data_IF_889822595070
#
_entry.id   IF_889822595070
#
_cell.length_a   1.000
_cell.length_b   1.000
_cell.length_c   1.000
_cell.angle_alpha   90.00
_cell.angle_beta   90.00
_cell.angle_gamma   90.00
#
_symmetry.space_group_name_H-M   'P 1'
#
loop_
_entity.id
_entity.type
_entity.pdbx_description
1 polymer ?
#
# COMPACT_ATOMS: atom_id res chain seq x y z
N UNK A 1 -15.18 -4.66 -23.17
CA UNK A 1 -15.20 -4.27 -21.94
C UNK A 1 -13.83 -4.79 -21.72
N UNK A 2 -13.34 -5.66 -21.72
CA UNK A 2 -11.67 -6.48 -21.86
C UNK A 2 -10.94 -5.90 -22.08
N UNK A 3 -11.35 -5.16 -23.67
CA UNK A 3 -9.62 -4.74 -23.95
C UNK A 3 -9.51 -3.42 -23.50
N UNK A 4 -10.39 -2.69 -22.95
CA UNK A 4 -10.39 -1.62 -22.02
C UNK A 4 -9.26 -1.89 -20.80
N UNK A 5 -10.23 -2.18 -20.24
CA UNK A 5 -9.30 -2.57 -18.69
C UNK A 5 -8.02 -2.99 -18.86
N UNK A 6 -7.33 -3.89 -20.21
CA UNK A 6 -5.93 -4.18 -20.52
C UNK A 6 -5.14 -3.01 -20.96
N UNK A 7 -5.66 -2.05 -21.26
CA UNK A 7 -5.32 -0.98 -22.05
C UNK A 7 -4.62 0.24 -20.99
N UNK A 8 -6.21 -0.08 -20.01
CA UNK A 8 -5.90 0.75 -18.52
C UNK A 8 -4.49 0.30 -18.05
N UNK A 9 -4.75 -1.48 -17.56
CA UNK A 9 -3.40 -2.00 -17.25
C UNK A 9 -1.99 -1.82 -17.45
N UNK A 10 -2.03 -1.68 -18.91
CA UNK A 10 -1.05 -1.73 -19.79
C UNK A 10 -0.09 0.29 -19.35
N UNK A 11 -1.59 0.82 -19.52
CA UNK A 11 -0.73 2.33 -19.39
C UNK A 11 0.03 2.57 -17.70
N UNK A 12 -0.80 1.88 -16.98
CA UNK A 12 -0.42 1.94 -15.63
C UNK A 12 0.83 1.23 -15.35
N UNK A 13 1.42 0.09 -15.83
CA UNK A 13 2.37 -0.47 -15.98
C UNK A 13 3.66 0.41 -16.33
N UNK A 14 3.33 0.65 -17.09
CA UNK A 14 4.23 1.70 -18.10
C UNK A 14 4.76 2.77 -17.14
N UNK A 15 3.70 3.39 -15.81
CA UNK A 15 4.40 4.25 -14.68
C UNK A 15 4.72 4.03 -14.14
N UNK A 16 4.92 2.61 -13.88
CA UNK A 16 5.85 1.87 -12.26
C UNK A 16 7.42 2.54 -12.63
N UNK A 17 8.11 2.56 -13.33
CA UNK A 17 9.64 3.19 -13.22
C UNK A 17 9.39 4.51 -12.63
N UNK A 18 8.51 5.28 -12.69
CA UNK A 18 8.37 6.70 -12.07
C UNK A 18 7.73 7.00 -11.09
N UNK A 19 7.44 5.92 -10.28
CA UNK A 19 6.14 6.06 -9.03
C UNK A 19 7.66 5.11 -8.07
N UNK A 20 8.43 4.86 -7.71
CA UNK A 20 9.00 4.40 -6.36
C UNK A 20 8.66 2.78 -6.00
N UNK A 21 9.75 2.07 -5.57
CA UNK A 21 9.04 0.47 -5.06
C UNK A 21 7.77 0.89 -4.36
N UNK A 22 8.02 1.97 -3.06
CA UNK A 22 7.31 1.66 -1.97
C UNK A 22 5.49 2.32 -2.38
N UNK A 23 6.02 3.20 -3.51
CA UNK A 23 4.58 3.79 -4.01
C UNK A 23 3.48 2.67 -4.79
N UNK A 24 5.05 1.96 -5.32
CA UNK A 24 4.29 1.00 -6.42
C UNK A 24 3.58 -0.33 -5.21
N UNK A 25 3.93 -0.72 -4.15
CA UNK A 25 3.72 -1.77 -3.61
C UNK A 25 2.16 -1.00 -2.66
N UNK A 26 2.24 -0.50 -1.97
CA UNK A 26 0.59 0.47 -1.66
C UNK A 26 -0.49 0.40 -2.45
N UNK A 27 -0.33 0.99 -3.93
CA UNK A 27 -0.94 0.76 -5.24
C UNK A 27 -1.38 -0.57 -5.25
N UNK A 28 -0.59 -1.61 -5.20
CA UNK A 28 -0.88 -3.20 -5.55
C UNK A 28 -1.44 -3.37 -4.66
N UNK A 29 -1.13 -3.49 -3.64
CA UNK A 29 -1.84 -3.93 -2.01
C UNK A 29 -3.52 -3.35 -2.37
N UNK A 30 -3.36 -2.30 -2.58
CA UNK A 30 -5.25 -1.45 -2.96
C UNK A 30 -6.00 -2.44 -3.45
N UNK A 31 -5.27 -2.51 -4.80
CA UNK A 31 -5.80 -3.16 -5.92
C UNK A 31 -6.37 -4.86 -5.63
N UNK A 32 -5.89 -4.99 -4.67
CA UNK A 32 -5.65 -7.23 -4.19
C UNK A 32 -6.63 -7.03 -3.10
N UNK A 33 -6.60 -5.61 -2.47
CA UNK A 33 -7.96 -5.46 -1.67
C UNK A 33 -9.27 -5.82 -1.72
N UNK A 34 -9.38 -4.40 -2.88
CA UNK A 34 -10.97 -3.98 -3.25
C UNK A 34 -10.78 -5.58 -4.52
N UNK A 35 -10.28 -6.06 -5.48
CA UNK A 35 -10.25 -7.41 -6.56
C UNK A 35 -10.34 -8.68 -5.21
N UNK A 36 -10.32 -8.51 -3.82
CA UNK A 36 -10.30 -10.07 -3.29
C UNK A 36 -11.84 -9.63 -2.49
N UNK A 37 -11.93 -8.58 -1.77
CA UNK A 37 -13.60 -8.29 -1.20
C UNK A 37 -14.30 -8.19 -2.73
N UNK A 38 -13.73 -7.90 -4.12
CA UNK A 38 -15.22 -7.44 -4.93
C UNK A 38 -15.59 -9.19 -5.41
N UNK A 39 -14.00 -9.84 -5.25
CA UNK A 39 -14.66 -11.18 -5.64
C UNK A 39 -15.14 -12.38 -4.95
N UNK A 40 -15.03 -12.19 -3.54
CA UNK A 40 -15.51 -12.72 -2.16
C UNK A 40 -16.96 -12.54 -2.26
N UNK A 41 -17.34 -10.90 -2.91
CA UNK A 41 -19.01 -10.67 -2.69
C UNK A 41 -19.79 -11.54 -3.61
N UNK A 42 -19.30 -11.46 -5.33
CA UNK A 42 -19.61 -11.94 -5.71
C UNK A 42 -19.61 -13.45 -6.19
N UNK A 43 -18.85 -14.00 -5.63
CA UNK A 43 -18.45 -15.92 -5.68
C UNK A 43 -19.65 -15.78 -4.54
N UNK A 44 -19.70 -15.35 -3.41
CA UNK A 44 -20.94 -15.58 -2.18
C UNK A 44 -22.25 -15.89 -2.76
N UNK A 45 -22.51 -14.48 -3.57
CA UNK A 45 -23.49 -14.51 -3.80
C UNK A 45 -24.07 -15.50 -4.98
N UNK A 46 -23.07 -15.85 -5.78
CA UNK A 46 -23.42 -17.33 -6.33
C UNK A 46 -23.24 -18.41 -6.32
N UNK A 47 -22.92 -18.61 -4.91
CA UNK A 47 -23.06 -19.87 -4.22
C UNK A 47 -24.29 -19.24 -3.18
N UNK A 48 -24.93 -18.39 -3.12
CA UNK A 48 -26.19 -18.01 -1.47
C UNK A 48 -25.41 -18.19 -0.10
N UNK A 49 -24.13 -17.69 -0.37
CA UNK A 49 -23.30 -17.86 0.67
C UNK A 49 -21.89 -16.60 0.63
N UNK A 50 -22.56 -15.85 1.05
CA UNK A 50 -21.71 -14.20 1.22
C UNK A 50 -21.02 -14.23 2.62
N UNK A 51 -20.19 -14.21 2.62
CA UNK A 51 -18.72 -14.50 3.86
C UNK A 51 -18.69 -12.79 4.20
N UNK A 52 -18.73 -12.58 5.11
CA UNK A 52 -17.89 -11.02 6.00
C UNK A 52 -16.80 -11.16 5.54
N UNK A 53 -15.66 -10.42 4.64
CA UNK A 53 -14.64 -9.84 4.29
C UNK A 53 -13.88 -10.03 5.64
N UNK A 54 -14.28 -9.72 6.45
CA UNK A 54 -13.32 -9.64 8.04
C UNK A 54 -12.78 -11.09 8.12
N UNK A 55 -13.68 -12.07 7.83
CA UNK A 55 -13.04 -13.54 7.58
C UNK A 55 -11.94 -14.29 6.83
N UNK A 56 -11.95 -13.29 5.89
CA UNK A 56 -10.79 -13.60 4.30
C UNK A 56 -9.10 -13.87 5.48
N UNK A 57 -8.98 -15.15 5.75
CA UNK A 57 -7.52 -15.04 6.44
C UNK A 57 -6.61 -14.39 5.44
N UNK A 58 -6.28 -14.13 4.36
CA UNK A 58 -5.67 -13.12 3.54
C UNK A 58 -5.98 -11.81 3.68
N UNK A 59 -6.59 -11.43 3.65
CA UNK A 59 -7.56 -10.29 3.86
C UNK A 59 -6.79 -9.77 5.65
N UNK A 60 -6.78 -10.32 6.50
CA UNK A 60 -6.49 -10.15 7.58
C UNK A 60 -5.10 -10.40 7.55
N UNK A 61 -4.14 -11.08 6.56
CA UNK A 61 -2.80 -10.90 6.68
C UNK A 61 -2.80 -9.61 6.09
N UNK A 62 -2.81 -9.34 4.73
CA UNK A 62 -2.89 -7.84 4.37
C UNK A 62 -3.18 -6.74 5.06
N UNK A 63 -4.62 -7.17 6.35
CA UNK A 63 -4.50 -5.96 7.09
C UNK A 63 -3.41 -5.80 8.50
N UNK A 64 -2.27 -7.03 8.77
CA UNK A 64 -1.63 -6.62 9.83
C UNK A 64 -0.20 -6.17 8.82
N UNK A 65 -0.14 -6.59 7.85
CA UNK A 65 1.20 -6.06 7.37
C UNK A 65 1.06 -4.33 6.93
N UNK A 66 -0.09 -4.04 6.89
CA UNK A 66 -0.08 -2.73 6.51
C UNK A 66 -0.70 -1.82 7.57
N UNK A 67 -1.16 -1.82 8.58
CA UNK A 67 -2.08 -1.00 9.52
C UNK A 67 -1.63 -1.52 10.83
N UNK A 68 -1.33 -0.50 11.43
CA UNK A 68 -0.62 -0.76 12.75
C UNK A 68 -1.70 -1.21 13.85
N UNK A 69 -1.73 -1.45 15.24
CA UNK A 69 -2.82 -1.78 15.97
C UNK A 69 -3.80 -0.65 15.94
N UNK A 70 -3.70 0.66 16.02
CA UNK A 70 -4.61 1.21 16.32
C UNK A 70 -6.07 1.49 14.89
N UNK A 71 -4.95 1.76 13.83
CA UNK A 71 -5.78 1.56 12.63
C UNK A 71 -6.51 0.45 12.56
N UNK A 72 -6.27 -0.71 12.57
CA UNK A 72 -6.76 -2.02 12.70
C UNK A 72 -7.91 -2.35 13.40
N UNK A 73 -8.00 -1.96 15.03
CA UNK A 73 -8.81 -1.35 15.60
C UNK A 73 -10.48 -0.03 14.96
N UNK A 74 -9.34 1.02 14.75
CA UNK A 74 -10.77 1.26 13.98
C UNK A 74 -11.49 0.81 12.82
N UNK A 75 -10.71 -0.08 11.75
CA UNK A 75 -10.92 -0.80 10.62
C UNK A 75 -12.59 -1.93 11.50
N UNK A 76 -11.96 -3.09 12.26
CA UNK A 76 -12.61 -4.10 12.89
C UNK A 76 -13.70 -3.44 13.74
N UNK A 77 -13.57 -2.54 14.60
CA UNK A 77 -14.88 -1.82 15.40
C UNK A 77 -16.16 -1.52 14.65
N UNK A 78 -15.72 -1.17 13.74
CA UNK A 78 -17.17 -0.70 12.94
C UNK A 78 -17.56 -2.24 11.77
N UNK A 79 -19.10 -2.20 12.39
CA UNK A 79 -19.99 -3.35 11.65
C UNK A 79 -20.14 -3.09 9.91
N UNK A 80 -20.49 -1.83 9.95
CA UNK A 80 -20.35 -0.90 8.63
C UNK A 80 -19.37 0.19 8.49
N UNK A 81 -19.05 -0.02 6.82
CA UNK A 81 -18.38 1.21 6.41
C UNK A 81 -16.80 0.85 6.68
N UNK A 82 -16.67 -0.32 7.44
CA UNK A 82 -15.59 -0.82 7.47
C UNK A 82 -14.29 -1.06 6.83
N UNK A 83 -14.99 -1.17 5.52
CA UNK A 83 -14.03 -1.58 4.34
C UNK A 83 -13.53 -0.01 3.61
N UNK A 84 -14.73 0.85 4.14
CA UNK A 84 -14.07 1.85 3.51
C UNK A 84 -13.51 3.06 4.30
N UNK A 85 -13.13 2.27 5.44
CA UNK A 85 -12.77 3.20 6.45
C UNK A 85 -11.05 2.28 6.02
N UNK A 86 -10.97 0.98 5.47
CA UNK A 86 -9.58 0.26 5.38
C UNK A 86 -9.17 1.01 4.43
N UNK A 87 -10.17 1.19 3.09
CA UNK A 87 -9.73 1.66 1.72
C UNK A 87 -9.11 2.93 2.33
N UNK A 88 -9.67 3.89 2.81
CA UNK A 88 -9.65 5.46 3.11
C UNK A 88 -8.58 5.85 3.89
N UNK A 89 -7.62 4.69 4.52
CA UNK A 89 -6.42 4.34 5.43
C UNK A 89 -5.45 4.44 4.95
N UNK A 90 -5.45 3.27 3.41
CA UNK A 90 -4.69 2.65 2.55
C UNK A 90 -4.18 4.36 1.75
N UNK A 91 -5.42 5.27 1.08
CA UNK A 91 -5.59 6.26 0.35
C UNK A 91 -4.45 7.00 1.08
N UNK A 92 -5.16 7.54 2.36
CA UNK A 92 -3.85 8.27 2.99
C UNK A 92 -2.27 7.85 2.79
N UNK A 93 -2.26 6.56 3.07
CA UNK A 93 -0.81 6.23 2.86
C UNK A 93 -0.02 6.46 1.70
N UNK A 94 -0.82 6.23 0.83
CA UNK A 94 -0.55 6.70 -1.23
C UNK A 94 -0.35 7.75 -0.88
N UNK A 95 -1.27 8.51 -0.03
CA UNK A 95 -1.14 10.44 -0.86
C UNK A 95 0.32 10.43 0.09
N UNK A 96 0.28 10.13 0.73
CA UNK A 96 1.32 10.53 2.04
C UNK A 96 2.80 10.37 1.35
N UNK A 97 2.92 9.10 0.92
CA UNK A 97 3.90 8.51 -0.20
C UNK A 97 4.45 9.56 -1.20
N UNK A 98 3.17 9.69 -2.19
CA UNK A 98 3.29 10.77 -3.07
C UNK A 98 3.93 11.82 -2.58
N UNK A 99 3.51 12.88 -1.42
CA UNK A 99 4.04 13.56 -1.24
C UNK A 99 5.51 13.83 -0.64
N UNK A 100 5.81 12.57 -0.07
CA UNK A 100 7.36 12.62 0.21
C UNK A 100 8.38 12.45 -1.46
N UNK A 101 7.79 12.09 -2.46
CA UNK A 101 8.31 11.73 -3.48
C UNK A 101 8.46 13.39 -4.43
N UNK A 102 7.07 13.90 -4.05
CA UNK A 102 7.01 14.99 -4.68
C UNK A 102 7.80 16.30 -4.00
N UNK A 103 7.90 16.00 -2.49
CA UNK A 103 8.27 17.21 -2.07
C UNK A 103 10.22 17.33 -2.47
N UNK A 104 10.83 16.44 -2.95
CA UNK A 104 12.21 15.58 -2.61
C UNK A 104 12.66 14.84 -1.15
N UNK A 105 11.87 15.09 0.00
CA UNK A 105 11.88 14.36 0.95
C UNK A 105 12.53 12.81 1.33
N UNK A 106 12.40 12.27 0.21
CA UNK A 106 13.04 10.84 -0.08
C UNK A 106 14.19 11.35 -0.57
N UNK A 107 14.56 12.08 -1.37
CA UNK A 107 15.88 12.16 -1.99
C UNK A 107 17.09 12.87 -0.90
N UNK A 108 16.39 13.81 -0.23
CA UNK A 108 17.14 14.29 0.82
C UNK A 108 17.78 13.71 1.90
N UNK A 109 16.62 13.09 2.42
CA UNK A 109 16.88 11.96 3.26
C UNK A 109 17.98 10.65 2.65
N UNK A 110 18.27 10.56 1.39
CA UNK A 110 18.95 9.45 0.79
C UNK A 110 20.30 10.07 0.99
N UNK A 111 20.15 11.63 0.42
CA UNK A 111 21.47 12.20 0.54
C UNK A 111 22.64 12.34 1.68
N UNK A 112 21.26 12.85 2.66
CA UNK A 112 21.50 12.98 4.19
C UNK A 112 22.06 11.72 4.90
N UNK A 113 21.63 10.74 4.58
CA UNK A 113 22.17 8.98 5.32
C UNK A 113 23.63 8.81 5.06
N UNK A 114 23.70 9.45 3.13
CA UNK A 114 24.84 9.06 2.21
C UNK A 114 25.86 9.75 2.78
N UNK A 115 25.39 11.29 3.36
CA UNK A 115 26.61 12.22 3.81
C UNK A 115 27.21 11.57 5.38
N UNK A 116 26.10 11.26 6.35
CA UNK A 116 26.54 10.57 7.61
C UNK A 116 27.35 9.41 7.32
N UNK A 117 27.00 8.62 6.24
CA UNK A 117 27.59 7.60 6.62
C UNK A 117 29.31 7.72 5.95
N UNK A 118 29.50 8.92 5.19
CA UNK A 118 30.72 8.69 4.46
C UNK A 118 31.43 9.70 5.24
N UNK A 119 31.05 10.17 6.23
CA UNK A 119 31.44 10.98 7.61
C UNK A 119 31.93 10.05 8.52
N UNK A 120 31.01 8.99 9.28
CA UNK A 120 31.67 7.95 9.81
C UNK A 120 32.52 7.23 9.10
N UNK A 121 32.91 6.99 7.46
CA UNK A 121 34.21 6.02 7.36
C UNK A 121 35.11 7.34 7.10
N UNK A 122 35.11 8.23 6.67
CA UNK A 122 36.46 9.51 7.22
C UNK A 122 36.77 9.39 8.56
N UNK A 123 36.06 9.16 9.74
CA UNK A 123 36.43 9.51 10.93
C UNK A 123 36.68 8.16 11.44
N UNK A 124 37.08 7.12 10.75
CA UNK A 124 37.44 5.29 10.93
C UNK A 124 38.59 5.71 10.63
N UNK A 125 39.14 6.24 9.16
CA UNK A 125 40.12 6.18 8.06
C UNK A 125 41.31 7.23 9.21
N UNK A 126 41.00 8.23 10.00
CA UNK A 126 41.61 9.15 10.48
C UNK A 126 42.15 8.77 11.73
N UNK A 127 41.36 7.63 12.24
CA UNK A 127 41.90 7.09 13.59
C UNK A 127 43.06 5.40 13.26
N UNK A 128 43.08 5.37 12.17
CA UNK A 128 44.43 4.31 11.57
C UNK A 128 45.36 5.19 10.71
#
# INVERSE_FOLDING_TARGET
>A
MKKKILQIKENVEKSRPFLGEHLWSLFVIYTILVGRVSYSLIEGRNKNDIKSWHKDEHIQSILKEIYNDKERESIISRKIGSFEIATKLLEQKILFEMLKIISGESAAESDFSNAKRFHELIKIKIKD
#
